data_IF_448271143590
#
_entry.id   IF_448271143590
#
_cell.length_a   1.000
_cell.length_b   1.000
_cell.length_c   1.000
_cell.angle_alpha   90.00
_cell.angle_beta   90.00
_cell.angle_gamma   90.00
#
_symmetry.space_group_name_H-M   'P 1'
#
loop_
_entity.id
_entity.type
_entity.pdbx_description
1 polymer ?
#
# COMPACT_ATOMS: atom_id res chain seq x y z
N UNK A 1 -12.19 -2.95 23.76
CA UNK A 1 -11.52 -4.09 22.66
C UNK A 1 -11.78 -3.58 21.45
N UNK A 2 -10.93 -3.06 20.10
CA UNK A 2 -11.09 -3.58 19.10
C UNK A 2 -11.07 -4.67 18.43
N UNK A 3 -11.88 -5.98 18.39
CA UNK A 3 -11.31 -7.13 17.61
C UNK A 3 -10.69 -6.86 16.49
N UNK A 4 -9.25 -7.78 16.83
CA UNK A 4 -7.72 -8.13 15.71
C UNK A 4 -8.79 -8.68 14.72
N UNK A 5 -10.01 -8.53 14.55
CA UNK A 5 -10.57 -9.25 13.10
C UNK A 5 -10.79 -7.79 12.13
N UNK A 6 -10.89 -6.43 12.84
CA UNK A 6 -11.48 -5.37 11.90
C UNK A 6 -10.90 -4.62 10.81
N UNK A 7 -9.28 -5.00 11.04
CA UNK A 7 -7.94 -4.63 10.21
C UNK A 7 -7.84 -5.62 8.63
N UNK A 8 -9.09 -5.40 7.95
CA UNK A 8 -8.64 -5.88 6.56
C UNK A 8 -10.11 -6.55 6.23
N UNK A 9 -10.57 -5.86 4.78
CA UNK A 9 -11.73 -5.54 4.30
C UNK A 9 -12.83 -7.36 4.47
N UNK A 10 -13.60 -7.50 4.69
CA UNK A 10 -14.20 -8.79 5.03
C UNK A 10 -14.46 -9.27 4.01
N UNK A 11 -14.35 -8.62 2.69
CA UNK A 11 -14.66 -9.68 1.30
C UNK A 11 -13.42 -10.49 0.68
N UNK A 12 -12.31 -9.98 1.38
CA UNK A 12 -11.72 -10.88 0.62
C UNK A 12 -10.99 -12.01 1.86
N UNK A 13 -11.33 -12.01 2.84
CA UNK A 13 -11.07 -13.25 4.38
C UNK A 13 -12.56 -13.89 4.42
N UNK A 14 -13.88 -13.23 3.76
CA UNK A 14 -14.99 -14.18 4.05
C UNK A 14 -15.44 -15.15 2.79
N UNK A 15 -15.02 -15.08 1.92
CA UNK A 15 -14.46 -16.16 0.54
C UNK A 15 -13.56 -17.29 0.43
N UNK A 16 -12.54 -16.39 1.76
CA UNK A 16 -11.78 -17.62 1.57
C UNK A 16 -11.54 -18.47 2.83
N UNK A 17 -11.68 -19.40 3.20
CA UNK A 17 -11.96 -20.60 3.99
C UNK A 17 -10.44 -20.91 4.65
N UNK A 18 -9.12 -20.61 3.67
CA UNK A 18 -8.02 -20.51 4.64
C UNK A 18 -7.24 -18.76 4.76
N UNK A 19 -7.77 -18.01 4.01
CA UNK A 19 -7.58 -16.80 4.74
C UNK A 19 -8.39 -16.57 5.68
N UNK A 20 -9.48 -16.73 6.24
CA UNK A 20 -9.84 -16.72 7.62
C UNK A 20 -9.06 -17.45 8.27
N UNK A 21 -8.43 -17.90 8.31
CA UNK A 21 -7.67 -19.06 9.29
C UNK A 21 -6.44 -18.70 9.42
N UNK A 22 -5.58 -18.05 9.07
CA UNK A 22 -4.39 -17.10 8.64
C UNK A 22 -4.67 -16.07 10.05
N UNK A 23 -3.37 -15.92 11.02
CA UNK A 23 -3.32 -15.09 12.53
C UNK A 23 -2.18 -14.38 12.37
N UNK A 24 -1.34 -15.16 10.93
CA UNK A 24 -0.20 -13.96 10.83
C UNK A 24 0.41 -13.02 9.47
N UNK A 25 -0.63 -12.88 8.99
CA UNK A 25 -1.00 -11.91 7.82
C UNK A 25 -2.31 -11.05 7.62
N UNK A 26 -1.88 -10.14 6.94
CA UNK A 26 -3.38 -9.34 7.53
C UNK A 26 -3.83 -8.21 6.32
N UNK A 27 -4.98 -7.58 5.97
CA UNK A 27 -4.81 -6.82 5.11
C UNK A 27 -4.72 -5.42 5.49
N UNK A 28 -3.73 -4.06 5.25
CA UNK A 28 -4.10 -2.95 5.69
C UNK A 28 -4.77 -2.08 4.89
N UNK A 29 -6.30 -1.82 5.20
CA UNK A 29 -7.58 -1.87 4.44
C UNK A 29 -7.63 -2.16 3.14
N UNK A 30 -7.95 -2.22 2.33
CA UNK A 30 -8.28 -2.93 1.21
C UNK A 30 -7.73 -4.05 0.09
N UNK A 31 -6.29 -3.09 -0.10
CA UNK A 31 -5.38 -3.68 -1.16
C UNK A 31 -3.86 -3.70 -0.84
N UNK A 32 -3.62 -3.82 0.75
CA UNK A 32 -2.31 -3.86 1.20
C UNK A 32 -2.34 -5.18 2.03
N UNK A 33 -1.69 -5.92 1.50
CA UNK A 33 -1.44 -7.09 2.28
C UNK A 33 -0.15 -6.88 2.47
N UNK A 34 -0.40 -7.41 4.14
CA UNK A 34 1.15 -7.35 4.86
C UNK A 34 1.18 -8.74 5.73
N UNK A 35 2.94 -8.94 5.32
CA UNK A 35 3.02 -10.55 6.60
C UNK A 35 4.22 -10.43 7.19
N UNK A 36 3.57 -9.49 8.51
CA UNK A 36 4.74 -9.78 9.63
C UNK A 36 5.70 -10.76 9.73
N UNK A 37 7.00 -10.51 9.67
CA UNK A 37 7.70 -11.64 10.31
C UNK A 37 8.12 -11.96 11.50
N UNK A 38 7.35 -12.85 12.06
CA UNK A 38 6.86 -13.64 13.80
C UNK A 38 8.15 -14.47 14.16
N UNK A 39 8.48 -15.21 13.41
CA UNK A 39 9.22 -16.22 13.34
C UNK A 39 11.21 -16.21 13.11
N UNK A 40 11.88 -16.04 14.14
CA UNK A 40 13.03 -15.76 14.18
C UNK A 40 13.88 -16.39 12.73
N UNK A 41 14.44 -15.75 11.22
CA UNK A 41 14.61 -16.00 10.20
C UNK A 41 15.97 -16.21 10.24
N UNK A 42 16.91 -15.92 11.15
CA UNK A 42 18.35 -16.12 11.52
C UNK A 42 19.01 -17.24 12.07
N UNK A 43 18.00 -17.63 13.29
CA UNK A 43 17.97 -18.75 14.26
C UNK A 43 18.20 -19.64 13.70
N UNK A 44 19.36 -20.98 14.12
CA UNK A 44 19.23 -22.15 13.93
C UNK A 44 19.33 -22.87 14.93
N UNK A 45 18.46 -24.26 15.07
CA UNK A 45 18.86 -24.97 16.09
C UNK A 45 19.94 -25.88 16.26
N UNK A 46 21.10 -25.57 16.96
CA UNK A 46 22.08 -26.25 17.19
C UNK A 46 21.41 -27.76 17.80
N UNK A 47 21.57 -29.18 17.12
CA UNK A 47 21.01 -30.08 17.40
C UNK A 47 22.02 -30.61 18.15
N UNK A 48 23.06 -30.52 18.49
CA UNK A 48 24.36 -31.07 19.29
C UNK A 48 24.49 -30.30 20.59
N UNK A 49 23.61 -29.11 20.96
CA UNK A 49 23.89 -28.13 22.16
C UNK A 49 22.10 -27.81 22.12
N UNK A 50 21.71 -29.35 23.03
CA UNK A 50 20.16 -28.65 23.91
C UNK A 50 20.53 -27.32 23.91
N UNK A 51 19.52 -26.37 23.42
CA UNK A 51 19.10 -24.99 24.75
C UNK A 51 20.12 -23.76 24.09
N UNK A 52 21.12 -23.93 23.25
CA UNK A 52 21.61 -22.66 22.71
C UNK A 52 21.09 -22.00 21.43
N UNK A 53 20.29 -20.93 21.59
CA UNK A 53 19.96 -20.11 20.16
C UNK A 53 21.24 -19.36 19.81
N UNK A 54 22.04 -20.04 18.75
CA UNK A 54 22.66 -19.68 18.31
C UNK A 54 22.54 -18.33 17.34
N UNK A 55 22.76 -17.10 18.02
CA UNK A 55 22.41 -15.65 16.85
C UNK A 55 23.04 -16.35 15.51
N UNK A 56 22.55 -15.31 14.47
CA UNK A 56 23.09 -16.18 13.26
C UNK A 56 23.82 -14.89 12.85
N UNK A 57 24.70 -14.87 11.71
CA UNK A 57 25.40 -14.24 10.95
C UNK A 57 24.37 -13.27 10.20
N UNK A 58 23.08 -12.64 10.30
CA UNK A 58 22.91 -11.40 9.32
C UNK A 58 23.11 -11.38 8.55
N UNK A 59 24.54 -11.57 7.97
CA UNK A 59 24.86 -11.57 6.56
C UNK A 59 24.53 -12.39 5.39
N UNK A 60 24.38 -14.02 6.26
CA UNK A 60 23.49 -14.93 5.42
C UNK A 60 22.43 -14.80 5.24
N UNK A 61 21.43 -15.32 4.38
CA UNK A 61 20.23 -15.33 3.44
C UNK A 61 19.06 -15.69 4.68
N UNK A 62 18.20 -14.95 5.02
CA UNK A 62 17.21 -15.55 5.91
C UNK A 62 16.47 -16.29 5.22
N UNK A 63 15.90 -17.21 5.85
CA UNK A 63 14.85 -18.12 5.68
C UNK A 63 14.30 -17.58 4.94
N UNK A 64 13.47 -18.41 3.56
CA UNK A 64 11.88 -17.51 3.27
C UNK A 64 10.99 -17.90 4.09
N UNK A 65 9.73 -17.11 4.33
CA UNK A 65 8.51 -16.38 4.79
C UNK A 65 7.47 -17.57 3.85
N UNK A 66 6.73 -18.06 3.87
CA UNK A 66 5.62 -18.53 3.06
C UNK A 66 4.44 -17.25 3.37
N UNK A 67 3.75 -16.42 2.30
CA UNK A 67 2.94 -16.21 2.15
C UNK A 67 1.47 -15.99 1.48
N UNK A 68 0.46 -16.13 1.86
CA UNK A 68 -0.81 -16.80 1.19
C UNK A 68 -1.58 -15.55 0.76
N UNK A 69 -1.32 -15.62 -0.92
CA UNK A 69 -1.87 -14.22 -1.75
C UNK A 69 -3.74 -14.72 -1.96
N UNK A 70 -4.36 -13.66 -1.25
CA UNK A 70 -5.51 -13.85 -1.52
C UNK A 70 -6.34 -14.35 -2.85
N UNK A 71 -7.26 -15.48 -3.58
CA UNK A 71 -7.72 -15.54 -4.72
C UNK A 71 -8.81 -14.12 -5.50
N UNK A 72 -8.70 -14.64 -6.46
CA UNK A 72 -9.49 -13.58 -7.21
C UNK A 72 -9.25 -12.06 -7.50
N UNK A 73 -7.77 -12.02 -7.34
CA UNK A 73 -6.85 -10.62 -7.68
C UNK A 73 -5.52 -10.92 -8.04
N UNK A 74 -4.46 -10.25 -9.11
CA UNK A 74 -3.18 -10.52 -9.15
C UNK A 74 -2.68 -9.73 -8.04
N UNK A 75 -1.28 -9.78 -7.35
CA UNK A 75 -0.74 -9.13 -6.57
C UNK A 75 0.62 -8.59 -6.78
N UNK A 76 1.34 -7.96 -6.62
CA UNK A 76 2.54 -7.06 -6.87
C UNK A 76 3.38 -6.64 -5.22
N UNK A 77 4.87 -7.89 -5.30
CA UNK A 77 5.38 -7.97 -4.64
C UNK A 77 5.96 -6.06 -4.38
N UNK A 78 5.94 -5.51 -3.26
CA UNK A 78 5.79 -3.90 -2.64
C UNK A 78 7.08 -3.79 -3.55
N UNK A 79 8.43 -4.37 -3.04
CA UNK A 79 10.10 -4.50 -2.94
C UNK A 79 10.28 -4.51 -4.35
N UNK A 80 9.95 -5.53 -5.34
CA UNK A 80 10.67 -5.74 -6.20
C UNK A 80 9.37 -5.55 -7.96
N UNK A 81 7.93 -5.23 -7.29
CA UNK A 81 7.11 -5.47 -8.25
C UNK A 81 6.76 -6.34 -8.64
N UNK A 82 7.54 -7.56 -8.90
CA UNK A 82 7.02 -8.84 -9.12
C UNK A 82 5.71 -9.10 -9.03
N UNK A 83 5.06 -9.88 -10.19
CA UNK A 83 3.33 -9.80 -10.33
C UNK A 83 3.20 -11.32 -10.19
N UNK A 84 2.44 -11.60 -8.94
CA UNK A 84 1.75 -12.98 -8.61
C UNK A 84 0.40 -13.24 -8.72
N UNK A 85 0.11 -14.46 -9.26
CA UNK A 85 -1.45 -14.61 -9.68
C UNK A 85 -1.92 -15.03 -7.92
N UNK A 86 -3.46 -14.66 -7.73
CA UNK A 86 -3.59 -14.64 -6.42
C UNK A 86 -4.17 -16.61 -6.26
N UNK A 87 -4.35 -17.04 -4.70
CA UNK A 87 -5.40 -18.43 -4.89
C UNK A 87 -4.12 -19.26 -4.04
N UNK A 88 -2.50 -18.63 -4.07
CA UNK A 88 -1.80 -19.57 -3.91
C UNK A 88 -0.52 -19.05 -2.75
N UNK A 89 0.27 -20.08 -2.63
CA UNK A 89 1.19 -19.56 -1.07
C UNK A 89 2.33 -19.58 -1.88
N UNK A 90 2.97 -18.39 -1.83
CA UNK A 90 4.69 -17.96 -2.53
C UNK A 90 5.48 -18.14 -1.26
N UNK A 91 6.91 -18.33 -1.57
CA UNK A 91 8.01 -18.08 -0.80
C UNK A 91 7.99 -17.05 -0.86
N UNK A 92 8.49 -15.98 -0.11
CA UNK A 92 9.67 -14.87 -0.04
C UNK A 92 10.92 -14.81 0.89
N UNK A 93 11.76 -14.11 0.62
CA UNK A 93 12.74 -14.49 1.12
C UNK A 93 13.10 -12.52 2.00
N UNK A 94 13.03 -12.21 3.12
CA UNK A 94 12.88 -11.46 3.96
C UNK A 94 14.36 -11.53 4.80
N UNK A 95 15.02 -10.52 4.17
CA UNK A 95 16.26 -9.93 4.88
C UNK A 95 15.88 -8.79 5.44
N UNK A 96 16.97 -8.15 6.87
CA UNK A 96 15.95 -7.75 7.92
C UNK A 96 15.54 -6.32 7.63
N UNK A 97 15.57 -5.46 6.29
CA UNK A 97 15.05 -4.47 5.76
C UNK A 97 13.90 -4.74 5.53
N UNK A 98 13.67 -6.55 5.00
CA UNK A 98 12.36 -6.11 4.25
C UNK A 98 11.28 -7.23 5.07
N UNK A 99 10.20 -6.31 4.95
CA UNK A 99 8.74 -6.99 5.86
C UNK A 99 8.06 -7.36 4.22
N UNK A 100 7.58 -8.20 4.02
CA UNK A 100 6.28 -8.63 2.86
C UNK A 100 5.58 -7.41 2.78
N UNK A 101 5.27 -7.25 1.76
CA UNK A 101 4.20 -6.29 1.47
C UNK A 101 4.03 -6.39 -0.07
N UNK A 102 2.41 -6.56 0.01
CA UNK A 102 1.76 -6.83 -1.08
C UNK A 102 0.79 -6.12 -1.95
N UNK A 103 0.77 -5.27 -2.74
CA UNK A 103 -0.39 -4.61 -3.45
C UNK A 103 -1.47 -4.89 -4.45
N UNK A 104 -2.18 -4.92 -4.12
CA UNK A 104 -3.32 -5.52 -5.13
C UNK A 104 -3.43 -4.77 -6.28
N UNK A 105 -3.59 -5.73 -7.48
CA UNK A 105 -3.72 -5.03 -8.67
C UNK A 105 -4.87 -4.24 -8.89
N UNK A 106 -4.86 -2.92 -9.18
CA UNK A 106 -6.13 -2.26 -9.30
C UNK A 106 -6.07 -1.31 -8.17
N UNK A 107 -4.64 -1.15 -7.58
CA UNK A 107 -4.91 0.10 -6.62
C UNK A 107 -4.18 1.85 -6.94
N UNK A 108 -4.74 2.27 -6.42
CA UNK A 108 -4.00 3.79 -6.78
C UNK A 108 -3.36 3.85 -5.15
N UNK A 109 -2.46 4.45 -4.55
CA UNK A 109 -1.74 4.07 -4.18
C UNK A 109 -1.19 5.65 -3.66
N UNK A 110 -1.43 6.88 -3.08
CA UNK A 110 -0.75 8.06 -2.39
C UNK A 110 0.41 7.51 -1.65
N UNK A 111 1.00 8.46 -2.09
CA UNK A 111 2.87 8.32 -1.25
C UNK A 111 3.28 10.10 -0.75
N UNK A 112 3.11 10.81 0.55
CA UNK A 112 3.26 11.92 0.62
C UNK A 112 4.70 12.19 0.98
N UNK A 113 5.12 13.44 1.20
CA UNK A 113 6.61 13.58 0.78
C UNK A 113 7.25 12.96 2.13
N UNK A 114 8.90 12.56 2.35
CA UNK A 114 9.60 11.77 3.69
C UNK A 114 9.22 13.26 4.65
N UNK A 115 8.90 12.82 5.83
CA UNK A 115 8.78 13.42 7.26
C UNK A 115 9.09 13.16 8.04
N UNK A 116 9.45 13.45 9.03
CA UNK A 116 9.81 12.95 10.63
C UNK A 116 8.54 12.68 11.24
N UNK A 117 7.60 13.59 10.88
CA UNK A 117 6.00 13.87 11.98
C UNK A 117 4.69 14.38 10.97
N UNK A 118 3.59 14.06 10.68
CA UNK A 118 3.10 14.31 9.90
C UNK A 118 2.45 15.82 9.35
N UNK A 119 3.37 16.62 10.32
CA UNK A 119 2.77 18.51 10.07
C UNK A 119 4.59 18.89 9.83
N UNK A 120 5.53 18.28 9.37
CA UNK A 120 6.55 19.14 8.86
C UNK A 120 6.41 19.61 7.83
N UNK A 121 6.11 19.31 6.46
CA UNK A 121 5.56 19.91 5.69
C UNK A 121 4.58 19.69 5.01
N UNK A 122 3.78 20.87 4.53
CA UNK A 122 2.51 20.67 3.51
C UNK A 122 2.63 19.11 2.54
N UNK A 123 1.45 18.84 2.67
CA UNK A 123 1.26 17.69 1.34
C UNK A 123 0.86 18.27 -0.04
N UNK A 124 1.54 19.27 -0.78
CA UNK A 124 1.41 20.26 -1.86
C UNK A 124 1.84 19.39 -2.91
N UNK A 125 2.55 18.34 -2.72
CA UNK A 125 3.28 17.62 -3.71
C UNK A 125 3.22 16.40 -3.00
N UNK A 126 2.42 15.41 -3.98
CA UNK A 126 1.96 13.64 -4.19
C UNK A 126 2.74 12.82 -4.88
N UNK A 127 2.78 11.97 -4.52
CA UNK A 127 3.05 11.06 -5.68
C UNK A 127 1.75 9.86 -5.45
N UNK A 128 1.43 9.77 -6.54
CA UNK A 128 0.20 9.02 -6.67
C UNK A 128 0.57 7.42 -7.91
N UNK A 129 1.13 6.38 -6.94
CA UNK A 129 1.05 5.33 -7.56
C UNK A 129 0.01 4.45 -8.24
N UNK A 130 0.06 4.12 -9.56
CA UNK A 130 -1.32 3.03 -10.26
C UNK A 130 -0.85 2.11 -10.19
N UNK A 131 -1.08 0.72 -9.81
CA UNK A 131 -1.03 -0.48 -10.07
C UNK A 131 -1.89 -1.41 -11.07
N UNK A 132 -1.38 -1.54 -12.11
CA UNK A 132 -2.48 -1.30 -13.07
C UNK A 132 -2.85 -2.80 -12.86
N UNK A 133 -4.21 -3.80 -13.83
CA UNK A 133 -4.23 -5.16 -13.80
C UNK A 133 -5.90 -5.03 -13.50
N UNK A 134 -6.40 -3.95 -12.96
CA UNK A 134 -7.71 -3.82 -12.55
C UNK A 134 -8.35 -2.35 -12.78
N UNK A 135 -9.66 -2.11 -12.87
CA UNK A 135 -10.19 -0.91 -12.43
C UNK A 135 -9.61 -0.39 -11.33
N UNK A 136 -9.89 0.91 -10.68
CA UNK A 136 -9.54 1.26 -9.29
C UNK A 136 -10.14 2.76 -9.12
N UNK A 137 -10.46 3.19 -7.61
CA UNK A 137 -11.28 4.05 -6.74
C UNK A 137 -9.94 4.16 -5.95
N UNK A 138 -10.24 5.37 -6.17
CA UNK A 138 -9.30 5.91 -4.73
C UNK A 138 -9.92 7.70 -4.15
N UNK A 139 -10.07 7.50 -3.13
CA UNK A 139 -10.65 9.01 -2.29
C UNK A 139 -9.07 9.56 -1.39
N UNK A 140 -8.71 10.29 -1.64
CA UNK A 140 -7.67 11.83 -0.88
C UNK A 140 -9.10 12.15 0.07
N UNK A 141 -9.12 12.14 1.74
CA UNK A 141 -9.82 12.93 2.16
C UNK A 141 -8.65 13.39 2.90
N UNK A 142 -9.75 14.57 3.32
CA UNK A 142 -8.53 15.48 3.92
C UNK A 142 -9.01 16.83 5.12
N UNK A 143 -9.01 16.90 6.44
CA UNK A 143 -9.94 17.76 7.13
C UNK A 143 -8.76 18.93 8.12
N UNK A 144 -9.44 18.94 9.13
CA UNK A 144 -8.70 20.26 9.66
C UNK A 144 -7.44 19.34 10.91
N UNK A 145 -8.01 18.06 11.29
CA UNK A 145 -7.13 17.04 11.87
C UNK A 145 -7.13 16.94 12.79
N UNK A 146 -7.60 17.82 13.80
CA UNK A 146 -7.47 17.41 15.44
C UNK A 146 -8.89 18.44 15.67
N UNK A 147 -9.65 18.01 15.25
CA UNK A 147 -11.28 18.70 15.63
C UNK A 147 -12.62 18.03 15.39
N UNK A 148 -13.26 17.86 15.91
CA UNK A 148 -14.33 17.19 15.30
C UNK A 148 -15.35 18.27 13.93
N UNK A 149 -15.03 19.11 13.63
CA UNK A 149 -15.33 20.33 12.58
C UNK A 149 -15.93 19.13 11.16
N UNK A 150 -15.31 17.89 10.62
CA UNK A 150 -15.49 17.23 9.64
C UNK A 150 -17.23 16.91 10.11
N UNK A 151 -17.63 16.50 11.25
CA UNK A 151 -19.02 16.12 11.71
C UNK A 151 -20.17 17.03 11.20
N UNK A 152 -19.28 18.31 11.01
CA UNK A 152 -19.90 19.65 10.44
C UNK A 152 -19.73 19.56 8.79
N UNK A 153 -19.53 19.07 8.14
CA UNK A 153 -19.08 19.08 6.76
C UNK A 153 -17.56 19.69 6.39
N UNK A 154 -16.58 20.29 7.18
CA UNK A 154 -15.75 20.88 7.08
C UNK A 154 -14.14 19.94 6.72
N UNK A 155 -14.47 19.53 5.52
CA UNK A 155 -13.93 18.48 4.72
C UNK A 155 -13.48 18.70 3.72
N UNK A 156 -12.77 18.05 2.91
CA UNK A 156 -12.22 18.14 1.11
C UNK A 156 -11.92 16.68 0.70
N UNK A 157 -12.92 16.61 -0.08
CA UNK A 157 -12.48 14.96 -0.74
C UNK A 157 -11.95 15.37 -2.63
N UNK A 158 -10.92 14.50 -2.70
CA UNK A 158 -10.88 14.34 -4.13
C UNK A 158 -10.59 12.73 -4.69
N UNK A 159 -11.58 12.60 -5.98
CA UNK A 159 -11.77 11.30 -6.13
C UNK A 159 -10.37 11.41 -7.27
N UNK A 160 -9.99 10.03 -7.35
CA UNK A 160 -9.51 9.17 -8.56
C UNK A 160 -9.98 7.78 -8.93
N UNK A 161 -9.65 8.03 -9.84
CA UNK A 161 -10.30 6.82 -10.78
C UNK A 161 -9.33 6.13 -12.26
N UNK A 162 -8.75 5.29 -12.21
CA UNK A 162 -8.27 4.37 -13.15
C UNK A 162 -8.87 3.38 -14.19
N UNK A 163 -8.92 3.90 -15.34
CA UNK A 163 -9.72 3.00 -16.25
C UNK A 163 -8.65 2.00 -16.79
N UNK A 164 -8.51 0.70 -16.70
CA UNK A 164 -7.74 -0.16 -16.96
C UNK A 164 -7.45 -0.34 -18.86
N UNK A 165 -8.46 -0.65 -18.81
CA UNK A 165 -9.16 -0.77 -20.19
C UNK A 165 -8.64 0.41 -21.50
N UNK A 166 -8.15 1.94 -21.34
CA UNK A 166 -8.14 3.09 -21.65
C UNK A 166 -7.15 3.49 -21.04
N UNK A 167 -6.18 2.84 -20.13
CA UNK A 167 -5.16 3.63 -19.50
C UNK A 167 -5.24 4.61 -19.28
N UNK A 168 -6.59 5.50 -18.07
CA UNK A 168 -6.36 6.84 -17.84
C UNK A 168 -6.51 6.72 -16.47
N UNK A 169 -6.13 7.77 -16.21
CA UNK A 169 -6.57 8.07 -14.51
C UNK A 169 -7.42 9.52 -14.46
N UNK A 170 -8.63 9.55 -14.02
CA UNK A 170 -9.41 10.47 -13.77
C UNK A 170 -9.15 10.77 -12.24
N UNK A 171 -8.89 12.06 -11.74
CA UNK A 171 -8.78 12.86 -11.07
C UNK A 171 -10.27 13.90 -10.65
N UNK A 172 -10.93 14.03 -10.62
CA UNK A 172 -12.26 14.46 -9.90
C UNK A 172 -12.04 15.72 -9.59
N UNK A 173 -13.06 16.76 -9.70
CA UNK A 173 -13.52 17.87 -9.13
C UNK A 173 -13.12 17.85 -7.66
N UNK A 174 -12.33 18.70 -6.66
CA UNK A 174 -12.40 18.80 -5.21
C UNK A 174 -13.67 19.22 -5.01
N UNK A 175 -14.58 18.02 -3.85
CA UNK A 175 -15.52 18.39 -3.21
C UNK A 175 -15.29 18.82 -1.67
N UNK A 176 -16.35 20.02 -1.05
CA UNK A 176 -16.20 20.17 0.24
C UNK A 176 -14.72 21.42 -0.07
N UNK A 177 -14.76 21.43 1.29
CA UNK A 177 -13.51 22.84 2.12
C UNK A 177 -13.45 22.89 3.32
N UNK A 178 -12.45 23.57 3.86
CA UNK A 178 -11.95 23.44 5.21
C UNK A 178 -11.72 24.63 5.35
N UNK A 179 -10.91 24.84 6.77
CA UNK A 179 -9.72 26.11 6.88
C UNK A 179 -8.82 25.45 6.97
N UNK A 180 -7.69 26.02 6.04
CA UNK A 180 -5.94 25.30 6.05
C UNK A 180 -6.47 24.88 4.64
N UNK A 181 -6.85 24.15 4.18
CA UNK A 181 -7.21 23.86 2.94
C UNK A 181 -5.99 24.04 1.58
N UNK A 182 -5.10 22.84 1.12
CA UNK A 182 -4.47 23.43 0.50
C UNK A 182 -5.13 23.70 -0.69
N UNK A 183 -4.97 25.15 -1.72
CA UNK A 183 -5.91 25.41 -2.70
C UNK A 183 -4.88 24.45 -4.15
N UNK A 184 -3.89 24.54 -4.27
CA UNK A 184 -2.99 23.93 -5.01
C UNK A 184 -1.96 23.14 -4.50
N UNK A 185 -2.13 22.17 -5.44
CA UNK A 185 -0.84 20.56 -4.94
C UNK A 185 -0.30 20.45 -6.50
N UNK A 186 0.71 19.38 -6.49
CA UNK A 186 1.16 18.89 -7.81
C UNK A 186 0.83 17.51 -6.92
N UNK A 187 0.39 16.49 -8.60
CA UNK A 187 0.65 14.82 -8.53
C UNK A 187 1.68 14.50 -9.46
N UNK A 188 2.39 13.41 -8.91
CA UNK A 188 3.83 12.97 -9.94
C UNK A 188 2.81 11.29 -9.91
N UNK A 189 2.28 11.45 -10.71
CA UNK A 189 1.88 9.78 -11.05
C UNK A 189 2.73 9.14 -11.51
N UNK A 190 2.75 7.96 -11.09
CA UNK A 190 3.78 6.88 -11.79
C UNK A 190 2.78 5.51 -11.85
N UNK A 191 2.60 4.95 -13.27
CA UNK A 191 2.57 3.66 -13.35
C UNK A 191 3.58 2.92 -13.40
N UNK A 192 2.98 2.03 -12.00
CA UNK A 192 3.94 0.69 -11.67
C UNK A 192 4.11 -0.14 -13.07
N UNK A 193 5.17 -0.29 -12.91
CA UNK A 193 5.52 -1.67 -13.80
C UNK A 193 7.10 -2.10 -13.14
N UNK A 194 7.89 -3.13 -13.68
CA UNK A 194 8.85 -3.69 -13.38
C UNK A 194 10.18 -2.68 -12.86
N UNK A 195 10.16 -2.09 -13.49
CA UNK A 195 11.26 -0.90 -13.00
C UNK A 195 10.91 0.61 -12.40
N UNK A 196 9.62 0.70 -12.27
CA UNK A 196 8.79 1.74 -11.96
C UNK A 196 7.93 1.71 -10.66
N UNK A 197 7.86 2.44 -9.75
CA UNK A 197 7.23 2.57 -8.27
C UNK A 197 7.63 1.12 -7.81
N UNK A 198 9.06 1.13 -7.71
CA UNK A 198 9.49 -0.14 -6.63
C UNK A 198 9.94 0.51 -5.35
N UNK A 199 9.10 -0.57 -3.78
CA UNK A 199 9.71 0.21 -3.01
C UNK A 199 8.86 1.58 -2.69
N UNK A 200 9.83 1.77 -1.14
CA UNK A 200 9.43 3.30 -1.10
C UNK A 200 9.92 4.35 -1.29
N UNK A 201 10.52 4.09 -1.89
CA UNK A 201 11.50 5.52 -2.48
C UNK A 201 11.27 6.49 -3.37
N UNK A 202 10.93 7.70 -3.68
CA UNK A 202 10.28 8.45 -4.49
C UNK A 202 11.10 8.16 -5.94
N UNK A 203 9.80 7.66 -6.95
CA UNK A 203 10.17 7.66 -8.19
C UNK A 203 9.74 9.01 -9.35
N UNK A 204 10.88 8.69 -10.62
CA UNK A 204 10.67 9.19 -11.45
C UNK A 204 9.05 9.23 -11.80
N UNK A 205 8.36 10.42 -12.17
CA UNK A 205 6.93 10.13 -12.06
C UNK A 205 6.68 9.88 -13.60
N UNK A 206 5.71 9.16 -14.40
CA UNK A 206 5.22 8.94 -15.67
C UNK A 206 4.55 10.38 -16.44
N UNK A 207 4.13 11.04 -15.42
CA UNK A 207 3.46 12.34 -15.94
C UNK A 207 3.04 13.07 -14.19
N UNK A 208 3.44 14.50 -14.72
CA UNK A 208 3.09 15.34 -12.95
C UNK A 208 2.33 16.10 -13.86
N UNK A 209 1.17 16.42 -12.79
CA UNK A 209 -0.28 17.18 -13.28
C UNK A 209 -0.29 18.54 -11.87
N UNK A 210 -0.09 19.74 -11.92
CA UNK A 210 -0.65 20.77 -11.20
C UNK A 210 -2.64 20.52 -11.05
N UNK A 211 -3.00 20.74 -10.02
CA UNK A 211 -4.54 20.70 -9.50
C UNK A 211 -5.04 21.92 -8.61
N UNK A 212 -6.10 22.42 -9.11
CA UNK A 212 -6.72 23.65 -8.59
C UNK A 212 -8.10 23.45 -7.98
N UNK A 213 -8.35 21.86 -8.03
CA UNK A 213 -9.64 21.45 -7.99
C UNK A 213 -11.06 21.20 -9.00
N UNK A 214 -9.93 21.68 -9.96
CA UNK A 214 -10.70 20.83 -11.53
C UNK A 214 -10.46 19.67 -12.02
N UNK A 215 -11.47 19.49 -12.66
CA UNK A 215 -11.45 17.91 -13.25
C UNK A 215 -9.93 17.77 -14.08
N UNK A 216 -9.21 16.49 -13.70
CA UNK A 216 -7.94 16.45 -14.96
C UNK A 216 -7.90 14.56 -15.01
N UNK A 217 -7.62 14.78 -16.37
CA UNK A 217 -7.67 13.51 -17.25
C UNK A 217 -6.29 13.13 -17.65
N UNK A 218 -5.40 11.93 -17.31
CA UNK A 218 -4.06 11.45 -17.68
C UNK A 218 -4.67 10.35 -18.40
N UNK A 219 -3.77 10.45 -19.70
CA UNK A 219 -3.54 9.28 -20.22
C UNK A 219 -2.00 8.69 -20.18
N UNK A 220 -2.09 7.20 -19.42
CA UNK A 220 -0.30 7.18 -18.92
C UNK A 220 -0.27 5.37 -20.19
#
# INVERSE_FOLDING_TARGET
EIPLRLVGSEMCIRDSKKASRLNDEYLFGRNILVKPVTDPLYTWKDKEKKGHTIYPDIRKAAAPVNVYLPKGNKWYDFWSNTQYEGGQDIQRLCPIDIMPVFIKAGTILPFGPEVQYSSEKPWDELEIRVYPGADSKFTLYEDEGDNYNYEKGKFSEIQFVWNEADRTLNIAPRKGSYKGMLQHRRFHIVLVDANSGVGDQPMQASKSVEYDGEAVKIQL
#
